data_IF_653203533308
#
_entry.id   IF_653203533308
#
_cell.length_a   1.000
_cell.length_b   1.000
_cell.length_c   1.000
_cell.angle_alpha   90.00
_cell.angle_beta   90.00
_cell.angle_gamma   90.00
#
_symmetry.space_group_name_H-M   'P 1'
#
loop_
_entity.id
_entity.type
_entity.pdbx_description
1 polymer ?
#
# COMPACT_ATOMS: atom_id res chain seq x y z
N UNK A 1 7.53 21.02 -7.44
CA UNK A 1 8.00 20.18 -6.83
C UNK A 1 6.93 19.24 -6.20
N UNK A 2 6.67 18.19 -6.29
CA UNK A 2 5.85 17.44 -5.55
C UNK A 2 5.95 16.58 -4.23
N UNK A 3 4.88 17.13 -3.37
CA UNK A 3 5.57 15.96 -2.16
C UNK A 3 4.94 14.87 -2.20
N UNK A 4 5.91 14.02 -2.76
CA UNK A 4 6.11 12.60 -3.40
C UNK A 4 6.75 11.57 -3.31
N UNK A 5 6.33 10.20 -3.03
CA UNK A 5 7.25 9.41 -2.77
C UNK A 5 6.80 7.91 -2.82
N UNK A 6 7.62 7.35 -3.75
CA UNK A 6 7.53 6.13 -4.57
C UNK A 6 8.64 5.16 -3.56
N UNK A 7 7.53 3.82 -3.42
CA UNK A 7 8.81 2.70 -2.62
C UNK A 7 8.19 1.29 -3.47
N UNK A 8 9.42 0.42 -4.09
CA UNK A 8 9.22 -0.86 -4.80
C UNK A 8 9.47 -2.00 -3.48
N UNK A 9 8.65 -2.70 -3.08
CA UNK A 9 9.12 -3.93 -2.84
C UNK A 9 9.14 -5.30 -2.95
N UNK A 10 9.73 -6.39 -2.63
CA UNK A 10 9.45 -7.81 -3.20
C UNK A 10 9.02 -8.59 -2.28
N UNK A 11 8.05 -9.01 -2.50
CA UNK A 11 7.28 -9.62 -0.72
C UNK A 11 6.86 -11.41 -1.47
N UNK A 12 7.60 -12.02 -0.19
CA UNK A 12 7.21 -13.55 -0.48
C UNK A 12 5.70 -13.90 -0.15
N UNK A 13 4.96 -13.66 -0.60
CA UNK A 13 3.11 -13.44 -0.42
C UNK A 13 2.48 -13.70 -1.67
N UNK A 14 1.76 -14.74 -1.66
CA UNK A 14 1.10 -14.84 -3.36
C UNK A 14 0.33 -13.78 -3.23
N UNK A 15 -0.27 -12.89 -4.84
CA UNK A 15 -0.78 -11.90 -5.22
C UNK A 15 -2.12 -11.89 -4.29
N UNK A 16 -3.17 -12.93 -4.35
CA UNK A 16 -4.46 -13.06 -4.30
C UNK A 16 -4.20 -12.98 -2.73
N UNK A 17 -3.66 -13.56 -1.62
CA UNK A 17 -3.60 -13.04 -0.10
C UNK A 17 -3.26 -11.85 -0.21
N UNK A 18 -2.52 -10.99 -0.84
CA UNK A 18 -2.01 -9.80 -0.38
C UNK A 18 -3.42 -9.22 -0.84
N UNK A 19 -3.59 -9.26 -1.89
CA UNK A 19 -4.37 -8.70 -1.97
C UNK A 19 -6.06 -8.38 -1.05
N UNK A 20 -6.28 -9.49 -0.97
CA UNK A 20 -7.29 -9.83 0.02
C UNK A 20 -6.62 -9.21 1.57
N UNK A 21 -5.69 -9.31 1.79
CA UNK A 21 -4.89 -8.67 3.22
C UNK A 21 -4.85 -7.21 2.96
N UNK A 22 -5.09 -6.78 1.80
CA UNK A 22 -4.54 -5.38 1.83
C UNK A 22 -6.33 -4.67 1.86
N UNK A 23 -6.92 -5.23 0.53
CA UNK A 23 -8.39 -4.86 1.03
C UNK A 23 -9.04 -4.67 2.37
N UNK A 24 -8.77 -5.68 3.28
CA UNK A 24 -9.37 -5.72 4.35
C UNK A 24 -8.84 -4.56 5.37
N UNK A 25 -7.34 -4.63 5.66
CA UNK A 25 -6.87 -3.52 6.06
C UNK A 25 -6.49 -1.99 6.05
N UNK A 26 -6.91 -1.86 4.52
CA UNK A 26 -6.99 -0.62 4.43
C UNK A 26 -8.81 -0.36 4.54
N UNK A 27 -9.75 -1.06 4.32
CA UNK A 27 -10.95 -0.74 4.38
C UNK A 27 -11.50 -0.84 6.33
N UNK A 28 -10.62 -1.00 7.13
CA UNK A 28 -10.46 -0.98 8.71
C UNK A 28 -9.93 -0.15 9.56
N UNK A 29 -8.76 1.02 8.42
CA UNK A 29 -8.55 2.02 8.35
C UNK A 29 -9.30 2.93 8.43
N UNK A 30 -9.33 4.06 8.81
CA UNK A 30 -10.31 5.27 8.54
C UNK A 30 -9.62 5.96 7.92
N UNK A 31 -8.69 5.75 7.86
CA UNK A 31 -7.22 7.07 7.04
C UNK A 31 -7.65 6.42 5.73
N UNK A 32 -7.65 5.57 4.81
CA UNK A 32 -7.72 5.35 3.51
C UNK A 32 -8.99 5.20 3.20
N UNK A 33 -9.15 4.97 2.03
CA UNK A 33 -10.44 4.81 1.34
C UNK A 33 -10.18 4.29 -0.49
N UNK A 34 -10.25 3.16 -0.38
CA UNK A 34 -10.27 2.48 -1.62
C UNK A 34 -11.38 3.23 -3.18
N UNK A 35 -10.95 3.60 -3.75
CA UNK A 35 -11.72 4.86 -4.88
C UNK A 35 -12.14 3.51 -5.51
N UNK A 36 -11.18 2.71 -5.82
CA UNK A 36 -11.19 1.73 -7.38
C UNK A 36 -10.17 0.31 -7.04
N UNK A 37 -10.48 -0.61 -7.74
CA UNK A 37 -9.16 -1.69 -7.68
C UNK A 37 -9.54 -2.36 -9.00
N UNK A 38 -8.43 -2.14 -9.95
CA UNK A 38 -8.37 -2.89 -10.91
C UNK A 38 -7.57 -3.98 -11.25
N UNK A 39 -8.45 -4.81 -12.25
CA UNK A 39 -7.63 -6.58 -12.30
C UNK A 39 -7.13 -6.28 -13.48
N UNK A 40 -5.64 -6.06 -13.52
CA UNK A 40 -4.80 -6.42 -14.56
C UNK A 40 -4.17 -7.65 -15.33
N UNK A 41 -3.33 -7.68 -16.37
CA UNK A 41 -3.13 -8.81 -16.54
C UNK A 41 -2.19 -9.36 -15.74
N UNK A 42 -1.14 -9.41 -14.97
CA UNK A 42 -0.81 -9.71 -13.85
C UNK A 42 -0.55 -9.21 -13.08
N UNK A 43 -1.67 -8.90 -12.33
CA UNK A 43 -1.66 -8.40 -11.23
C UNK A 43 -2.66 -7.25 -10.37
N UNK A 44 -2.90 -6.79 -9.76
CA UNK A 44 -3.82 -5.41 -9.42
C UNK A 44 -3.54 -4.40 -9.18
N UNK A 45 -4.39 -3.25 -9.51
CA UNK A 45 -3.62 -1.91 -9.15
C UNK A 45 -4.92 -1.51 -7.99
N UNK A 46 -4.77 -0.41 -6.92
CA UNK A 46 -5.21 -0.27 -6.20
C UNK A 46 -5.72 1.68 -6.13
N UNK A 47 -6.39 2.16 -6.31
CA UNK A 47 -5.77 3.86 -6.62
C UNK A 47 -7.18 3.71 -4.87
N UNK A 48 -6.12 4.65 -3.82
CA UNK A 48 -6.73 4.69 -2.56
C UNK A 48 -6.53 6.26 -2.49
N UNK A 49 -7.44 6.88 -1.68
CA UNK A 49 -7.13 8.28 -1.25
C UNK A 49 -7.21 8.10 -0.05
N UNK A 50 -5.71 9.23 0.84
CA UNK A 50 -5.34 9.25 2.01
C UNK A 50 -6.62 10.51 2.54
N UNK A 51 -7.10 10.23 3.53
CA UNK A 51 -8.35 11.42 3.91
C UNK A 51 -7.31 12.70 4.42
N UNK A 52 -7.82 13.53 4.63
CA UNK A 52 -7.36 15.13 4.66
C UNK A 52 -6.94 14.80 6.46
N UNK A 53 -6.53 15.74 6.83
CA UNK A 53 -5.98 15.54 8.12
C UNK A 53 -5.73 17.15 8.44
N UNK A 54 -5.00 17.17 9.49
CA UNK A 54 -4.43 18.87 10.11
C UNK A 54 -3.51 18.88 9.60
N UNK A 55 -2.62 17.71 9.27
CA UNK A 55 -1.19 18.04 8.44
C UNK A 55 -1.39 18.29 6.99
N UNK A 56 -2.82 17.86 6.07
CA UNK A 56 -2.39 17.48 5.01
C UNK A 56 -3.69 17.51 4.29
N UNK A 57 -4.02 17.88 3.19
CA UNK A 57 -5.68 17.99 2.17
C UNK A 57 -5.59 16.79 1.87
N UNK A 58 -5.09 15.97 2.23
CA UNK A 58 -5.10 14.27 1.66
C UNK A 58 -3.80 13.98 0.28
N UNK A 59 -4.09 12.57 0.60
CA UNK A 59 -2.91 12.14 -0.66
C UNK A 59 -3.68 11.73 -1.45
N UNK A 60 -3.18 11.10 -2.87
CA UNK A 60 -3.74 10.11 -4.19
C UNK A 60 -2.49 9.17 -4.12
N UNK A 61 -3.15 7.99 -3.31
CA UNK A 61 -2.16 6.43 -3.41
C UNK A 61 -2.38 5.57 -4.57
N UNK A 62 -1.42 5.26 -5.10
CA UNK A 62 -1.41 4.15 -6.28
C UNK A 62 -0.90 3.03 -5.69
N UNK A 63 -0.91 2.06 -5.10
CA UNK A 63 -0.77 1.04 -4.97
C UNK A 63 -0.67 -0.34 -6.10
N UNK A 64 0.29 -0.78 -6.96
CA UNK A 64 0.13 -2.04 -8.17
C UNK A 64 0.72 -3.01 -7.49
N UNK A 65 -0.09 -4.61 -7.43
CA UNK A 65 0.78 -5.87 -6.93
C UNK A 65 0.62 -6.23 -8.12
N UNK A 66 2.39 -6.44 -8.40
CA UNK A 66 2.90 -7.31 -9.64
C UNK A 66 3.09 -9.21 -9.48
N UNK A 67 2.67 -10.04 -9.97
CA UNK A 67 2.80 -11.11 -9.94
C UNK A 67 4.35 -11.37 -10.20
N UNK A 68 5.37 -12.08 -9.46
CA UNK A 68 6.40 -12.24 -9.77
C UNK A 68 6.18 -13.72 -10.25
N UNK A 69 5.77 -14.25 -9.51
CA UNK A 69 5.41 -15.97 -9.40
C UNK A 69 4.62 -16.46 -8.38
N UNK A 70 4.09 -17.70 -8.40
CA UNK A 70 2.83 -18.04 -7.26
C UNK A 70 3.13 -17.65 -5.88
N UNK A 71 4.51 -17.41 -5.49
CA UNK A 71 4.41 -17.26 -4.12
C UNK A 71 5.35 -15.97 -4.19
N UNK A 72 5.32 -14.84 -4.83
CA UNK A 72 6.36 -13.87 -4.72
C UNK A 72 5.63 -12.54 -5.39
N UNK A 73 5.21 -11.95 -5.13
CA UNK A 73 4.53 -10.27 -5.10
C UNK A 73 5.54 -9.37 -4.91
N UNK A 74 5.60 -8.23 -6.63
CA UNK A 74 6.40 -7.14 -6.42
C UNK A 74 5.02 -6.06 -6.16
N UNK A 75 5.61 -5.44 -4.91
CA UNK A 75 4.48 -4.13 -4.64
C UNK A 75 5.54 -2.70 -4.96
N UNK A 76 4.51 -1.89 -5.61
CA UNK A 76 4.95 -0.53 -5.53
C UNK A 76 4.11 0.55 -5.52
N UNK A 77 4.32 1.15 -4.12
CA UNK A 77 3.50 2.16 -3.91
C UNK A 77 3.69 3.77 -3.84
N UNK A 78 2.73 4.41 -4.44
CA UNK A 78 2.91 5.86 -4.58
C UNK A 78 2.41 6.49 -4.00
N UNK A 79 2.45 7.62 -3.70
CA UNK A 79 1.44 8.47 -2.27
C UNK A 79 2.52 9.87 -2.72
N UNK A 80 1.01 10.89 -3.26
CA UNK A 80 1.37 12.24 -3.26
C UNK A 80 0.38 12.72 -2.71
N UNK A 81 0.71 14.16 -2.67
CA UNK A 81 -0.02 15.05 -1.57
C UNK A 81 -0.92 15.69 -2.87
N UNK A 82 -2.02 15.64 -2.34
CA UNK A 82 -3.19 16.11 -3.24
C UNK A 82 -3.11 17.47 -3.65
N UNK A 83 -2.73 18.47 -2.97
CA UNK A 83 -2.73 19.54 -3.36
C UNK A 83 -0.81 20.12 -3.27
N UNK A 84 -0.55 20.41 -4.40
CA UNK A 84 0.78 20.30 -4.98
C UNK A 84 1.29 21.74 -4.30
N UNK A 85 0.56 22.71 -3.72
CA UNK A 85 0.98 24.02 -3.33
C UNK A 85 1.93 23.86 -1.28
N UNK A 86 1.34 22.86 -1.17
CA UNK A 86 1.62 22.60 0.44
C UNK A 86 2.83 22.29 0.62
N UNK A 87 3.01 23.33 1.85
CA UNK A 87 4.18 23.94 2.19
C UNK A 87 5.41 22.75 2.61
N UNK A 88 4.59 22.25 3.37
CA UNK A 88 5.13 21.42 4.31
C UNK A 88 4.51 19.80 3.88
N UNK A 89 4.90 19.15 4.09
CA UNK A 89 4.27 17.08 4.02
C UNK A 89 4.47 16.79 5.04
N UNK A 90 5.00 17.15 6.27
CA UNK A 90 5.26 16.85 7.20
C UNK A 90 5.50 15.02 7.16
N UNK A 91 5.94 14.33 6.15
CA UNK A 91 6.38 13.05 5.64
C UNK A 91 5.06 11.84 5.90
N UNK A 92 4.08 12.87 5.30
CA UNK A 92 2.57 12.25 5.07
C UNK A 92 2.61 10.93 4.28
N UNK A 93 3.29 11.52 3.22
CA UNK A 93 3.53 9.81 2.16
C UNK A 93 4.22 9.03 2.73
N UNK A 94 5.47 9.23 2.96
CA UNK A 94 6.16 8.03 3.79
C UNK A 94 5.24 7.51 4.70
N UNK A 95 4.67 8.38 5.67
CA UNK A 95 4.13 7.66 6.18
C UNK A 95 2.87 6.42 5.94
N UNK A 96 2.46 6.97 5.10
CA UNK A 96 1.02 6.00 4.16
C UNK A 96 1.65 5.01 3.80
N UNK A 97 2.58 5.07 2.57
CA UNK A 97 3.85 4.26 1.84
C UNK A 97 4.06 3.23 3.65
N UNK A 98 4.31 3.40 4.91
CA UNK A 98 5.00 2.49 5.72
C UNK A 98 3.87 2.17 6.58
N UNK A 99 2.70 2.44 6.78
CA UNK A 99 1.55 1.91 6.81
C UNK A 99 0.76 0.80 6.08
N UNK A 100 0.93 1.24 4.72
CA UNK A 100 0.54 0.46 3.69
C UNK A 100 1.49 -0.98 3.80
N UNK A 101 2.48 -0.62 4.01
CA UNK A 101 3.31 -1.58 4.26
C UNK A 101 3.19 -3.05 5.00
N UNK A 102 3.21 -2.04 6.25
CA UNK A 102 2.83 -2.77 7.74
C UNK A 102 1.35 -3.69 8.07
N UNK A 103 0.43 -3.05 6.78
CA UNK A 103 -0.66 -4.14 6.83
C UNK A 103 -0.30 -5.50 6.08
N UNK A 104 0.89 -5.81 5.61
CA UNK A 104 1.36 -6.97 5.08
C UNK A 104 2.12 -7.48 6.30
N UNK A 105 2.15 -7.24 7.20
CA UNK A 105 3.15 -8.16 8.61
C UNK A 105 2.21 -9.14 8.88
N UNK A 106 1.26 -9.32 8.94
CA UNK A 106 0.19 -10.36 9.83
C UNK A 106 0.51 -11.49 8.88
N UNK A 107 0.50 -11.40 7.53
CA UNK A 107 1.02 -12.42 6.68
C UNK A 107 2.94 -12.82 6.75
N UNK A 108 3.53 -12.01 6.59
CA UNK A 108 4.80 -11.97 6.83
C UNK A 108 5.32 -12.41 7.89
N UNK A 109 4.50 -12.38 9.48
CA UNK A 109 4.45 -13.21 10.58
C UNK A 109 4.15 -14.62 10.52
N UNK A 110 3.27 -14.77 9.98
CA UNK A 110 2.66 -16.12 9.74
C UNK A 110 3.16 -16.81 9.00
N UNK A 111 4.07 -16.37 7.89
CA UNK A 111 5.09 -17.25 7.16
C UNK A 111 5.92 -17.29 8.06
N UNK A 112 6.69 -16.87 9.06
CA UNK A 112 7.81 -16.98 9.58
C UNK A 112 7.71 -18.40 10.78
N UNK A 113 6.31 -18.00 11.28
CA UNK A 113 6.08 -18.94 12.45
C UNK A 113 5.66 -20.13 11.72
N UNK A 114 4.94 -20.29 10.46
CA UNK A 114 5.08 -21.70 10.24
C UNK A 114 6.51 -22.46 9.68
N UNK A 115 7.14 -21.72 9.30
CA UNK A 115 8.58 -22.37 8.46
C UNK A 115 9.53 -22.47 10.20
N UNK A 116 9.06 -21.87 11.01
CA UNK A 116 9.70 -22.55 12.45
C UNK A 116 9.46 -23.47 13.05
N UNK A 117 7.93 -24.05 13.07
CA UNK A 117 7.21 -24.89 13.41
C UNK A 117 7.83 -26.26 12.82
N UNK A 118 8.65 -26.07 11.68
CA UNK A 118 9.08 -27.34 10.81
C UNK A 118 10.28 -27.78 10.90
#
# INVERSE_FOLDING_TARGET
>A
MGKKVQTKRIVEIPIDTLKDTLSYGINEKNKFEIIKCITEYNGYGFIIKGKMSMKSWGEDIILTLESVNEYTTKVTIKSECRLQTQIFDWNVNQKNIDELFSMMEPCIKKENVSNKNN
#
